data_IF_039603763471
#
_entry.id   IF_039603763471
#
_cell.length_a   1.000
_cell.length_b   1.000
_cell.length_c   1.000
_cell.angle_alpha   90.00
_cell.angle_beta   90.00
_cell.angle_gamma   90.00
#
_symmetry.space_group_name_H-M   'P 1'
#
loop_
_entity.id
_entity.type
_entity.pdbx_description
1 polymer ?
#
# COMPACT_ATOMS: atom_id res chain seq x y z
N UNK A 1 -0.04 -16.78 -9.80
CA UNK A 1 -0.31 -15.78 -10.64
C UNK A 1 0.93 -14.37 -11.10
N UNK A 2 0.79 -13.34 -11.78
CA UNK A 2 1.98 -12.64 -11.83
C UNK A 2 1.57 -11.11 -11.13
N UNK A 3 2.07 -10.93 -9.90
CA UNK A 3 1.74 -9.17 -9.29
C UNK A 3 2.09 -8.14 -10.24
N UNK A 4 1.14 -6.67 -10.14
CA UNK A 4 1.80 -5.97 -10.70
C UNK A 4 2.71 -5.18 -9.65
N UNK A 5 4.16 -4.73 -10.49
CA UNK A 5 5.35 -4.36 -9.42
C UNK A 5 5.95 -2.93 -10.32
N UNK A 6 6.13 -1.96 -9.54
CA UNK A 6 6.87 -1.33 -9.50
C UNK A 6 7.51 -0.32 -8.41
N UNK A 7 8.24 0.08 -8.76
CA UNK A 7 9.28 1.32 -7.49
C UNK A 7 9.83 2.02 -7.89
N UNK A 8 10.51 2.80 -6.79
CA UNK A 8 10.79 4.07 -6.63
C UNK A 8 11.86 4.19 -5.85
N UNK A 9 12.63 5.54 -6.39
CA UNK A 9 13.99 5.85 -5.41
C UNK A 9 13.34 6.76 -4.09
N UNK A 10 13.44 6.97 -3.03
CA UNK A 10 12.94 8.04 -2.31
C UNK A 10 14.68 8.36 -1.47
N UNK A 11 13.87 9.74 -1.19
CA UNK A 11 15.31 10.31 -0.35
C UNK A 11 14.91 10.34 1.18
N UNK A 12 15.00 9.14 1.47
CA UNK A 12 15.02 8.83 2.89
C UNK A 12 15.23 7.99 3.41
N UNK A 13 15.36 7.21 4.84
CA UNK A 13 15.86 5.83 5.80
C UNK A 13 14.94 4.83 5.41
N UNK A 14 15.08 3.93 5.25
CA UNK A 14 14.00 2.53 4.98
C UNK A 14 13.13 2.69 6.68
N UNK A 15 14.01 3.25 7.53
CA UNK A 15 13.05 3.18 8.94
C UNK A 15 11.84 4.35 8.64
N UNK A 16 12.22 5.73 8.44
CA UNK A 16 11.70 6.70 7.84
C UNK A 16 10.16 6.61 7.24
N UNK A 17 11.15 6.00 5.91
CA UNK A 17 9.86 5.41 5.15
C UNK A 17 8.74 4.39 6.18
N UNK A 18 9.12 3.48 6.27
CA UNK A 18 8.38 2.62 7.31
C UNK A 18 7.26 2.76 7.72
N UNK A 19 8.00 4.48 9.02
CA UNK A 19 7.19 4.83 9.91
C UNK A 19 5.66 5.98 9.44
N UNK A 20 6.20 5.76 8.17
CA UNK A 20 5.41 6.89 7.14
C UNK A 20 4.17 6.04 6.50
N UNK A 21 5.18 4.56 6.47
CA UNK A 21 3.40 3.57 5.87
C UNK A 21 2.85 2.63 7.07
N UNK A 22 3.78 2.57 8.26
CA UNK A 22 2.38 2.47 9.26
C UNK A 22 1.74 3.53 9.85
N UNK A 23 1.64 5.20 9.30
CA UNK A 23 0.52 5.73 9.51
C UNK A 23 -0.02 5.88 8.89
N UNK A 24 -1.48 5.00 9.37
CA UNK A 24 -2.43 4.55 8.66
C UNK A 24 -4.12 6.09 8.90
N UNK A 25 -3.83 6.75 9.83
CA UNK A 25 -4.45 7.40 10.26
C UNK A 25 -4.33 8.63 9.19
N UNK A 26 -3.25 8.82 8.64
CA UNK A 26 -2.63 9.77 7.47
C UNK A 26 -2.56 9.36 6.19
N UNK A 27 -2.81 8.32 5.87
CA UNK A 27 -3.44 7.80 4.73
C UNK A 27 -4.28 8.52 3.69
N UNK A 28 -5.38 9.13 3.61
CA UNK A 28 -5.70 10.17 3.08
C UNK A 28 -5.07 11.25 2.71
N UNK A 29 -4.26 11.67 3.17
CA UNK A 29 -3.43 12.66 2.90
C UNK A 29 -2.23 12.55 2.01
N UNK A 30 -1.67 11.50 1.82
CA UNK A 30 -0.82 10.94 0.54
C UNK A 30 -1.17 10.11 -0.35
N UNK A 31 -2.28 9.11 -0.19
CA UNK A 31 -2.62 7.51 -0.96
C UNK A 31 -3.91 8.05 -1.59
N UNK A 32 -3.43 8.61 -2.93
CA UNK A 32 -4.86 8.96 -3.54
C UNK A 32 -5.92 7.81 -3.85
N UNK A 33 -6.94 8.24 -3.10
CA UNK A 33 -8.20 7.07 -3.30
C UNK A 33 -8.61 6.01 -2.62
N UNK A 34 -7.35 6.36 -1.37
CA UNK A 34 -7.69 5.91 0.49
C UNK A 34 -8.78 7.25 1.11
N UNK A 35 -10.01 6.61 1.01
CA UNK A 35 -10.92 7.90 1.93
C UNK A 35 -10.84 7.60 2.93
N UNK A 36 -10.47 6.42 4.00
CA UNK A 36 -10.55 6.17 5.24
C UNK A 36 -9.39 4.92 5.33
N UNK A 37 -8.33 5.11 6.46
CA UNK A 37 -7.64 4.02 6.89
C UNK A 37 -7.76 3.77 8.41
N UNK A 38 -8.33 2.86 8.78
CA UNK A 38 -8.62 2.81 10.24
C UNK A 38 -8.08 2.05 11.14
N UNK A 39 -7.22 1.90 11.96
CA UNK A 39 -6.93 0.42 12.87
C UNK A 39 -7.69 -0.03 13.56
N UNK A 40 -7.92 -1.16 13.23
CA UNK A 40 -8.80 -1.85 14.15
C UNK A 40 -8.29 -2.65 15.37
N UNK A 41 -7.03 -3.84 14.78
CA UNK A 41 -6.33 -4.18 15.55
C UNK A 41 -4.72 -3.78 15.82
N UNK A 42 -4.11 -4.02 16.73
CA UNK A 42 -2.62 -3.92 17.03
C UNK A 42 -2.18 -4.52 18.00
N UNK A 43 -0.76 -4.64 17.59
CA UNK A 43 0.03 -6.21 18.55
C UNK A 43 1.45 -5.73 18.44
N UNK A 44 1.57 -4.84 19.42
CA UNK A 44 3.02 -4.31 19.46
C UNK A 44 3.40 -3.21 19.04
N UNK A 45 4.10 -2.75 18.44
CA UNK A 45 4.47 -0.60 17.93
C UNK A 45 3.55 -0.80 16.70
N UNK A 46 3.24 -1.93 15.71
CA UNK A 46 2.14 -1.67 14.42
C UNK A 46 1.17 -2.47 14.28
N UNK A 47 0.60 -1.43 13.18
CA UNK A 47 -0.73 -2.15 13.32
C UNK A 47 -0.78 -3.53 12.59
N UNK A 48 -1.60 -4.42 13.39
CA UNK A 48 -1.88 -5.70 12.54
C UNK A 48 -3.40 -6.22 11.64
N UNK A 49 -3.98 -4.76 11.53
CA UNK A 49 -5.57 -5.34 11.53
C UNK A 49 -6.21 -3.85 10.93
N UNK A 50 -6.27 -3.43 9.38
CA UNK A 50 -6.94 -1.99 9.62
C UNK A 50 -7.76 -2.13 7.92
N UNK A 51 -8.62 -0.97 9.16
CA UNK A 51 -10.41 -0.95 7.66
C UNK A 51 -10.07 0.10 6.69
N UNK A 52 -10.43 -0.40 5.61
CA UNK A 52 -9.72 0.89 4.42
C UNK A 52 -11.19 1.17 3.71
N UNK A 53 -11.16 2.28 3.04
CA UNK A 53 -12.64 2.86 2.61
C UNK A 53 -11.76 3.23 1.04
N UNK A 54 -11.91 2.23 0.16
CA UNK A 54 -10.87 2.67 -1.20
C UNK A 54 -12.20 3.48 -2.43
N UNK A 55 -11.36 4.47 -3.06
CA UNK A 55 -12.44 5.13 -4.16
C UNK A 55 -11.03 4.89 -4.91
N UNK A 56 -11.06 4.41 -5.79
CA UNK A 56 -9.79 4.38 -7.15
C UNK A 56 -10.59 3.37 -8.34
N UNK A 57 -10.89 4.22 -8.82
CA UNK A 57 -11.78 3.65 -10.01
C UNK A 57 -10.89 3.13 -11.34
N UNK A 58 -11.27 1.73 -11.20
CA UNK A 58 -12.87 1.46 -11.26
C UNK A 58 -12.96 0.58 -9.60
N UNK A 59 -12.11 0.48 -9.27
CA UNK A 59 -12.29 -0.27 -7.92
C UNK A 59 -12.65 0.66 -6.58
N UNK A 60 -13.91 0.46 -5.93
CA UNK A 60 -14.52 0.96 -5.30
C UNK A 60 -14.68 -0.02 -4.17
N UNK A 61 -14.72 0.08 -2.75
CA UNK A 61 -15.21 -0.62 -1.80
C UNK A 61 -14.83 -0.41 0.17
N UNK A 62 -14.85 -1.08 0.44
CA UNK A 62 -14.78 -1.57 1.66
C UNK A 62 -13.96 -2.17 2.58
N UNK A 63 -13.31 -2.84 3.18
CA UNK A 63 -12.37 -3.73 3.43
C UNK A 63 -11.47 -3.70 4.68
N UNK A 64 -11.12 -5.18 5.18
CA UNK A 64 -9.76 -5.01 6.51
C UNK A 64 -8.67 -5.83 5.45
N UNK A 65 -7.64 -5.40 5.80
CA UNK A 65 -6.10 -5.94 5.79
C UNK A 65 -5.34 -6.22 6.37
N UNK A 66 -5.11 -7.69 6.76
CA UNK A 66 -4.29 -7.97 7.37
C UNK A 66 -2.91 -7.64 7.27
N UNK A 67 -1.70 -7.15 8.64
CA UNK A 67 -0.58 -6.64 8.27
C UNK A 67 0.17 -7.20 8.33
N UNK A 68 1.59 -8.41 8.20
CA UNK A 68 2.54 -8.64 8.79
C UNK A 68 3.85 -7.75 8.24
N UNK A 69 4.16 -7.28 9.55
CA UNK A 69 5.56 -6.57 9.25
C UNK A 69 7.24 -7.27 9.47
N UNK A 70 8.03 -6.91 9.11
CA UNK A 70 9.16 -7.33 8.88
C UNK A 70 10.33 -6.55 9.32
N UNK A 71 10.40 -5.80 10.47
CA UNK A 71 11.03 -4.95 10.76
C UNK A 71 11.05 -3.46 9.56
N UNK A 72 12.20 -3.01 9.25
CA UNK A 72 12.04 -1.95 8.22
C UNK A 72 12.19 -1.91 7.08
N UNK A 73 12.16 -3.56 6.16
CA UNK A 73 13.00 -4.17 5.27
C UNK A 73 11.42 -4.37 4.46
N UNK A 74 10.44 -4.93 5.18
CA UNK A 74 8.93 -5.17 4.15
C UNK A 74 7.76 -5.16 5.08
N UNK A 75 6.97 -5.12 4.81
CA UNK A 75 5.40 -5.20 4.63
C UNK A 75 4.49 -5.43 3.97
N UNK A 76 4.03 -6.79 4.26
CA UNK A 76 3.12 -7.24 3.31
C UNK A 76 1.51 -7.50 3.88
N UNK A 77 0.46 -7.48 3.24
CA UNK A 77 -1.18 -7.95 3.36
C UNK A 77 -1.64 -8.33 2.44
N UNK A 78 -2.60 -9.01 3.13
CA UNK A 78 -3.55 -9.69 2.78
C UNK A 78 -5.26 -9.44 3.05
N UNK A 79 -6.15 -9.70 1.58
CA UNK A 79 -7.19 -9.51 2.29
C UNK A 79 -7.92 -10.05 3.07
N UNK A 80 -8.73 -9.66 4.77
CA UNK A 80 -8.48 -11.02 5.20
C UNK A 80 -10.42 -11.03 5.42
N UNK A 81 -11.22 -10.34 4.77
CA UNK A 81 -12.65 -10.54 4.59
C UNK A 81 -13.24 -10.49 3.03
N UNK A 82 -14.10 -10.65 2.56
CA UNK A 82 -14.08 -10.52 1.07
C UNK A 82 -14.88 -9.30 0.80
N UNK A 83 -14.60 -8.08 0.26
CA UNK A 83 -15.17 -6.80 0.19
C UNK A 83 -16.62 -7.16 -0.61
N UNK A 84 -17.39 -6.22 -0.93
CA UNK A 84 -18.88 -5.98 -1.88
C UNK A 84 -17.87 -6.05 -3.10
N UNK A 85 -16.89 -5.90 -3.81
CA UNK A 85 -16.17 -6.06 -4.85
C UNK A 85 -14.73 -6.74 -5.05
N UNK A 86 -13.89 -6.59 -3.92
CA UNK A 86 -12.67 -7.27 -3.78
C UNK A 86 -12.93 -8.45 -3.67
N UNK A 87 -11.96 -9.78 -4.23
CA UNK A 87 -12.56 -10.89 -3.25
C UNK A 87 -11.16 -11.71 -3.33
N UNK A 88 -9.83 -10.47 -3.61
CA UNK A 88 -8.82 -10.92 -2.97
C UNK A 88 -7.78 -9.77 -3.18
N UNK A 89 -6.70 -9.34 -2.19
CA UNK A 89 -5.67 -8.33 -2.16
C UNK A 89 -4.54 -9.02 -1.84
N UNK A 90 -3.55 -9.34 -2.28
CA UNK A 90 -2.09 -9.02 -1.61
C UNK A 90 -1.24 -8.51 -2.42
N UNK A 91 -0.44 -7.53 -1.31
CA UNK A 91 0.28 -6.45 -1.61
C UNK A 91 1.64 -6.61 -1.02
N UNK A 92 2.94 -5.91 -1.19
CA UNK A 92 4.29 -5.68 -0.25
C UNK A 92 4.76 -4.87 -0.96
N UNK A 93 5.40 -3.96 0.14
CA UNK A 93 6.31 -2.97 0.10
C UNK A 93 7.55 -3.62 0.66
N UNK A 94 8.63 -3.41 -0.24
CA UNK A 94 10.02 -3.73 0.25
C UNK A 94 10.93 -2.74 -0.03
N UNK A 95 11.66 -2.30 1.15
CA UNK A 95 12.51 -1.54 1.22
C UNK A 95 13.73 -1.68 1.40
N UNK A 96 14.59 -1.55 0.08
CA UNK A 96 16.24 -1.58 0.12
C UNK A 96 17.10 0.10 0.24
N UNK A 97 17.92 -0.39 1.08
CA UNK A 97 18.63 1.06 1.14
C UNK A 97 19.57 1.02 -0.38
N UNK A 98 19.52 2.33 -0.79
CA UNK A 98 20.68 2.61 -2.25
C UNK A 98 21.68 3.25 -1.24
N UNK A 99 21.75 4.38 -0.15
CA UNK A 99 22.32 4.82 0.11
C UNK A 99 22.49 5.12 1.99
N UNK A 100 22.85 5.81 1.92
CA UNK A 100 22.75 6.44 3.52
C UNK A 100 21.49 7.23 3.72
N UNK A 101 21.07 7.67 2.68
CA UNK A 101 20.09 9.17 2.76
C UNK A 101 18.80 8.50 1.29
N UNK A 102 18.89 7.57 1.27
CA UNK A 102 17.70 7.22 0.03
C UNK A 102 17.47 5.36 0.30
N UNK A 103 16.29 5.30 0.00
CA UNK A 103 15.61 3.86 -0.10
C UNK A 103 14.88 3.86 -1.49
N UNK A 104 15.44 2.68 -2.15
CA UNK A 104 14.45 2.03 -2.90
C UNK A 104 13.05 1.47 -2.70
N UNK A 105 11.79 1.77 -3.05
CA UNK A 105 10.59 1.01 -2.14
C UNK A 105 10.36 0.41 -3.46
N UNK A 106 10.11 -1.02 -3.57
CA UNK A 106 9.06 -2.14 -4.47
C UNK A 106 7.58 -2.30 -3.86
N UNK A 107 6.93 -1.82 -4.81
CA UNK A 107 5.39 -2.00 -4.43
C UNK A 107 5.21 -3.45 -5.55
N UNK A 108 4.88 -4.27 -5.03
CA UNK A 108 3.87 -5.60 -5.73
C UNK A 108 2.73 -5.66 -5.17
N UNK A 109 1.74 -5.85 -5.93
CA UNK A 109 -0.01 -5.87 -5.83
C UNK A 109 -0.95 -7.00 -6.92
N UNK A 110 -1.43 -7.75 -6.22
CA UNK A 110 -2.21 -8.46 -6.69
C UNK A 110 -3.62 -8.24 -6.66
N UNK A 111 -4.64 -7.79 -6.99
CA UNK A 111 -6.44 -7.86 -6.90
C UNK A 111 -6.89 -8.71 -7.91
N UNK A 112 -7.92 -9.13 -7.40
CA UNK A 112 -9.19 -9.91 -7.55
C UNK A 112 -10.07 -9.20 -7.43
N UNK A 113 -11.21 -9.35 -8.26
CA UNK A 113 -12.77 -8.91 -7.86
C UNK A 113 -13.84 -9.33 -8.39
N UNK A 114 -15.42 -9.39 -8.12
CA UNK A 114 -16.09 -10.52 -8.22
C UNK A 114 -16.62 -10.16 -9.47
N UNK A 115 -16.76 -8.73 -10.32
CA UNK A 115 -16.75 -8.85 -11.39
C UNK A 115 -15.98 -8.46 -12.16
N UNK A 116 -16.21 -9.91 -13.55
CA UNK A 116 -15.36 -9.95 -14.48
C UNK A 116 -14.48 -9.16 -15.47
N UNK A 117 -13.03 -8.54 -14.90
CA UNK A 117 -12.32 -7.78 -15.75
C UNK A 117 -11.63 -8.43 -16.62
N UNK A 118 -11.39 -8.16 -18.28
CA UNK A 118 -10.36 -8.65 -18.83
C UNK A 118 -8.97 -8.59 -17.81
N UNK A 119 -8.00 -9.45 -17.96
CA UNK A 119 -6.57 -9.24 -17.26
C UNK A 119 -6.13 -8.15 -17.65
N UNK A 120 -5.84 -7.18 -19.21
CA UNK A 120 -5.32 -6.22 -19.17
C UNK A 120 -5.74 -4.74 -18.55
N UNK A 121 -6.77 -5.01 -18.22
CA UNK A 121 -7.66 -4.09 -17.65
C UNK A 121 -7.60 -3.96 -16.25
N UNK A 122 -7.37 -5.27 -15.62
CA UNK A 122 -7.10 -5.68 -14.29
C UNK A 122 -5.44 -5.23 -13.87
N UNK A 123 -4.69 -5.26 -14.58
CA UNK A 123 -3.35 -4.74 -14.83
C UNK A 123 -2.85 -3.40 -14.64
N UNK A 124 -3.51 -2.63 -15.62
CA UNK A 124 -3.82 -1.23 -15.39
C UNK A 124 -4.85 -0.81 -14.00
N UNK A 125 -5.44 -1.33 -13.56
CA UNK A 125 -5.87 -0.78 -12.65
C UNK A 125 -4.99 -0.89 -11.28
N UNK A 126 -4.14 -2.07 -11.52
CA UNK A 126 -3.19 -2.33 -9.96
C UNK A 126 -2.00 -1.28 -10.32
N UNK A 127 -1.42 -1.08 -11.59
CA UNK A 127 -0.52 -0.20 -11.84
C UNK A 127 -1.18 1.25 -11.51
N UNK A 128 -2.41 1.58 -11.96
CA UNK A 128 -2.75 2.81 -11.25
C UNK A 128 -2.88 2.76 -9.93
N UNK A 129 -2.84 1.96 -8.99
CA UNK A 129 -2.83 2.52 -7.52
C UNK A 129 -1.58 1.84 -7.25
N UNK A 130 -0.54 1.37 -7.56
CA UNK A 130 0.92 1.11 -7.08
C UNK A 130 1.57 2.48 -7.87
N UNK A 131 1.06 3.28 -9.19
CA UNK A 131 2.41 4.46 -9.47
C UNK A 131 1.49 5.30 -8.20
N UNK A 132 -0.04 5.25 -8.32
CA UNK A 132 -0.02 6.46 -7.52
C UNK A 132 0.18 6.46 -5.88
N UNK A 133 0.20 5.05 -5.75
CA UNK A 133 0.44 4.93 -3.38
C UNK A 133 2.27 5.42 -3.56
N UNK A 134 3.35 5.22 -4.86
CA UNK A 134 4.66 5.68 -4.34
C UNK A 134 4.79 6.91 -4.92
N UNK A 135 4.01 7.31 -5.79
CA UNK A 135 4.23 8.84 -5.94
C UNK A 135 4.25 9.78 -4.64
N UNK A 136 3.00 9.44 -4.06
CA UNK A 136 2.19 10.21 -3.30
C UNK A 136 3.12 9.85 -2.05
N UNK A 137 3.45 8.79 -1.60
CA UNK A 137 4.80 8.62 -0.51
C UNK A 137 5.74 8.97 -0.52
N UNK A 138 6.71 9.05 -1.79
CA UNK A 138 7.34 9.84 -2.14
C UNK A 138 7.59 11.35 -1.77
N UNK A 139 6.58 12.14 -2.39
CA UNK A 139 6.12 13.79 -2.31
C UNK A 139 5.85 13.52 -0.57
N UNK A 140 5.08 12.53 0.30
CA UNK A 140 4.95 12.99 1.31
C UNK A 140 6.22 12.92 2.36
N UNK A 141 6.89 11.55 2.42
CA UNK A 141 8.25 11.50 2.91
C UNK A 141 9.24 12.58 2.82
N UNK A 142 9.47 13.12 1.61
CA UNK A 142 10.20 14.09 0.98
C UNK A 142 9.89 15.22 1.84
N UNK A 143 8.86 15.63 1.26
CA UNK A 143 7.89 16.70 1.83
C UNK A 143 7.82 17.29 3.92
N UNK A 144 7.95 16.06 3.83
CA UNK A 144 7.26 16.16 5.62
C UNK A 144 8.79 15.93 6.34
N UNK A 145 9.82 15.86 5.53
CA UNK A 145 11.45 15.22 5.90
C UNK A 145 12.35 17.04 6.51
N UNK A 146 11.40 17.98 6.81
CA UNK A 146 12.39 18.93 7.05
C UNK A 146 12.32 19.41 8.13
#
# INVERSE_FOLDING_TARGET
MARTTSDIVIGATPSRIMDVIADFDDYPTWATGVRVAEVVESSGERPERVHFVLEAAPIRDQYDLGYDWDGDRSVSWHLVERGSMLTSMDGKYELEPVDDDSTRVTYQLSVDVSIPMLGMLKRKAEKVIIDTALKGLKKHVEGSGR
#
